data_IF_976347847468
#
_entry.id   IF_976347847468
#
_cell.length_a   1.000
_cell.length_b   1.000
_cell.length_c   1.000
_cell.angle_alpha   90.00
_cell.angle_beta   90.00
_cell.angle_gamma   90.00
#
_symmetry.space_group_name_H-M   'P 1'
#
loop_
_entity.id
_entity.type
_entity.pdbx_description
1 polymer ?
#
# COMPACT_ATOMS: atom_id res chain seq x y z
N UNK A 1 -4.30 -16.26 -0.69
CA UNK A 1 -3.81 -15.06 -0.58
C UNK A 1 -2.54 -14.29 -0.08
N UNK A 2 -1.51 -13.77 -0.87
CA UNK A 2 -1.03 -13.13 0.18
C UNK A 2 -1.03 -11.77 0.42
N UNK A 3 -0.68 -11.25 1.43
CA UNK A 3 -0.84 -9.83 2.40
C UNK A 3 -0.16 -9.66 2.55
N UNK A 4 0.46 -7.82 2.43
CA UNK A 4 1.34 -7.05 2.97
C UNK A 4 0.59 -6.15 3.53
N UNK A 5 1.71 -5.78 4.44
CA UNK A 5 1.03 -4.37 5.26
C UNK A 5 2.48 -4.05 5.10
N UNK A 6 2.51 -2.46 4.57
CA UNK A 6 3.21 -1.12 4.82
C UNK A 6 3.06 -0.31 5.76
N UNK A 7 4.14 -0.52 6.32
CA UNK A 7 3.86 0.39 7.56
C UNK A 7 4.88 1.96 6.94
N UNK A 8 3.91 3.34 7.36
CA UNK A 8 4.73 4.12 6.44
C UNK A 8 4.57 5.51 7.86
N UNK A 9 5.26 6.27 7.61
CA UNK A 9 5.55 7.19 8.78
C UNK A 9 5.90 8.42 8.08
N UNK A 10 5.42 9.33 7.76
CA UNK A 10 5.30 10.85 6.69
C UNK A 10 5.82 11.85 7.35
N UNK A 11 6.53 12.74 7.40
CA UNK A 11 6.48 13.95 7.81
C UNK A 11 5.32 14.94 8.16
N UNK A 12 5.09 15.19 9.33
CA UNK A 12 3.33 15.94 8.99
C UNK A 12 3.02 17.18 8.25
N UNK A 13 4.34 17.99 7.64
CA UNK A 13 3.78 18.93 6.70
C UNK A 13 3.17 17.81 5.65
N UNK A 14 3.61 16.64 5.08
CA UNK A 14 3.42 15.73 4.03
C UNK A 14 1.87 14.94 4.31
N UNK A 15 1.81 15.11 5.54
CA UNK A 15 -0.12 14.27 5.59
C UNK A 15 -1.17 14.09 4.51
N UNK A 16 -1.20 15.47 4.28
CA UNK A 16 -2.17 15.66 2.81
C UNK A 16 -1.56 15.31 1.94
N UNK A 17 -0.43 15.63 1.12
CA UNK A 17 0.16 15.27 -0.09
C UNK A 17 0.31 13.58 -0.03
N UNK A 18 0.63 12.86 0.91
CA UNK A 18 1.16 11.76 0.58
C UNK A 18 -0.38 10.99 1.01
N UNK A 19 -1.89 11.45 1.37
CA UNK A 19 -2.96 11.01 1.44
C UNK A 19 -3.26 11.04 -0.51
N UNK A 20 -3.42 11.90 -0.77
CA UNK A 20 -3.82 12.26 -2.18
C UNK A 20 -2.89 11.54 -3.61
N UNK A 21 -0.93 11.06 -2.96
CA UNK A 21 -1.07 10.35 -3.83
C UNK A 21 -0.96 8.97 -3.93
N UNK A 22 -1.22 8.29 -2.52
CA UNK A 22 -1.59 7.43 -2.27
C UNK A 22 -2.71 6.87 -2.51
N UNK A 23 -3.80 7.32 -2.90
CA UNK A 23 -4.76 7.23 -2.74
C UNK A 23 -5.43 7.27 -4.35
N UNK A 24 -4.46 7.76 -5.19
CA UNK A 24 -4.40 7.95 -6.46
C UNK A 24 -3.74 6.47 -7.16
N UNK A 25 -2.41 6.23 -6.18
CA UNK A 25 -2.10 5.05 -6.51
C UNK A 25 -2.78 3.29 -6.25
N UNK A 26 -3.79 3.75 -4.94
CA UNK A 26 -4.65 2.19 -4.75
C UNK A 26 -5.67 2.26 -5.79
N UNK A 27 -6.50 3.70 -6.61
CA UNK A 27 -7.43 3.26 -7.52
C UNK A 27 -6.65 2.63 -8.42
N UNK A 28 -5.27 3.07 -8.75
CA UNK A 28 -4.93 2.56 -10.00
C UNK A 28 -4.54 0.77 -9.81
N UNK A 29 -4.08 0.61 -8.75
CA UNK A 29 -3.53 -0.58 -8.19
C UNK A 29 -4.64 -1.95 -7.91
N UNK A 30 -6.12 -0.76 -7.72
CA UNK A 30 -6.79 -2.36 -7.72
C UNK A 30 -7.34 -2.54 -9.22
N UNK A 31 -6.89 -1.76 -10.08
CA UNK A 31 -7.35 -2.42 -11.72
C UNK A 31 -6.38 -3.81 -11.53
N UNK A 32 -5.17 -4.01 -11.58
CA UNK A 32 -4.35 -4.98 -11.57
C UNK A 32 -5.45 -6.40 -11.12
N UNK A 33 -5.20 -7.02 -12.18
CA UNK A 33 -5.47 -8.58 -12.11
C UNK A 33 -5.02 -9.48 -10.93
N UNK A 34 -4.11 -9.45 -10.48
CA UNK A 34 -3.25 -9.90 -9.27
C UNK A 34 -3.77 -9.08 -8.21
N UNK A 35 -4.06 -8.22 -7.75
CA UNK A 35 -4.80 -7.57 -7.11
C UNK A 35 -5.95 -7.66 -6.43
N UNK A 36 -6.53 -8.21 -5.18
CA UNK A 36 -7.33 -8.62 -4.67
C UNK A 36 -8.05 -6.89 -3.92
N UNK A 37 -6.89 -6.32 -3.43
CA UNK A 37 -7.60 -5.45 -2.18
C UNK A 37 -6.64 -4.81 -2.12
N UNK A 38 -6.66 -3.45 -1.87
CA UNK A 38 -5.64 -2.45 -1.56
C UNK A 38 -6.13 -1.07 -0.36
N UNK A 39 -6.20 -1.41 0.35
CA UNK A 39 -6.50 -0.31 1.77
C UNK A 39 -5.45 0.37 2.45
N UNK A 40 -5.99 1.68 2.01
CA UNK A 40 -4.83 2.82 3.03
C UNK A 40 -5.67 3.22 3.90
N UNK A 41 -5.25 2.89 5.19
CA UNK A 41 -6.07 3.34 6.50
C UNK A 41 -4.66 4.49 7.27
N UNK A 42 -5.15 4.82 7.81
CA UNK A 42 -4.36 5.75 9.32
C UNK A 42 -4.33 5.85 10.03
N UNK A 43 -3.64 6.15 11.28
CA UNK A 43 -3.43 5.55 12.59
C UNK A 43 -4.62 6.96 13.14
N UNK A 44 -5.21 6.45 14.18
CA UNK A 44 -6.60 7.83 14.79
C UNK A 44 -5.60 8.61 15.58
N UNK A 45 -4.85 7.89 16.36
CA UNK A 45 -4.06 8.71 17.22
C UNK A 45 -2.53 8.70 16.79
N UNK A 46 -2.43 8.86 15.69
CA UNK A 46 -1.29 9.20 15.42
C UNK A 46 -1.23 9.81 13.38
N UNK A 47 -2.07 11.11 13.32
CA UNK A 47 -1.71 10.76 11.81
C UNK A 47 -1.00 11.10 10.82
N UNK A 48 0.33 11.12 11.20
CA UNK A 48 1.71 10.76 10.32
C UNK A 48 1.88 9.55 10.28
N UNK A 49 1.08 8.25 10.68
CA UNK A 49 1.28 6.86 10.72
C UNK A 49 0.03 6.36 9.85
N UNK A 50 0.43 5.91 8.31
CA UNK A 50 -0.11 5.07 7.66
C UNK A 50 0.22 3.83 7.23
N UNK A 51 -0.66 2.85 7.26
CA UNK A 51 -0.98 1.14 6.69
C UNK A 51 -1.27 1.13 5.67
N UNK A 52 -0.51 0.88 4.49
CA UNK A 52 -0.91 0.10 3.36
C UNK A 52 -1.22 -1.62 3.35
N UNK A 53 -2.55 -1.82 3.32
CA UNK A 53 -2.70 -3.24 3.06
C UNK A 53 -3.13 -3.49 1.72
N UNK A 54 -2.27 -4.16 0.96
CA UNK A 54 -2.18 -5.00 -0.38
C UNK A 54 -2.42 -6.31 -0.40
N UNK A 55 -3.40 -6.71 -1.10
CA UNK A 55 -3.88 -8.63 -0.50
C UNK A 55 -3.67 -8.81 -2.29
N UNK A 56 -2.76 -9.68 -2.51
CA UNK A 56 -2.70 -10.37 -3.72
C UNK A 56 -2.73 -11.41 -4.29
N UNK A 57 -3.60 -11.55 -5.09
CA UNK A 57 -3.83 -13.22 -5.45
C UNK A 57 -3.03 -14.23 -6.02
N UNK A 58 -1.59 -13.75 -5.94
CA UNK A 58 -0.67 -15.40 -6.67
C UNK A 58 0.69 -14.23 -6.30
N UNK A 59 1.85 -15.40 -6.12
CA UNK A 59 2.49 -14.89 -5.16
C UNK A 59 3.75 -13.84 -6.50
N UNK A 60 3.41 -13.76 -7.57
CA UNK A 60 4.23 -13.40 -8.27
C UNK A 60 3.60 -11.38 -8.65
N UNK A 61 2.16 -11.67 -8.07
CA UNK A 61 1.98 -9.99 -8.52
C UNK A 61 2.20 -9.19 -7.78
N UNK A 62 2.97 -9.33 -6.74
CA UNK A 62 4.01 -7.78 -5.96
C UNK A 62 5.16 -7.47 -6.93
N UNK A 63 5.92 -8.94 -7.83
CA UNK A 63 6.72 -7.90 -8.65
C UNK A 63 5.77 -7.46 -9.44
N UNK A 64 5.10 -7.71 -10.18
CA UNK A 64 4.44 -7.21 -11.44
C UNK A 64 3.72 -5.70 -11.18
N UNK A 65 3.29 -5.73 -9.65
CA UNK A 65 3.36 -4.26 -9.21
C UNK A 65 3.66 -3.72 -9.53
N UNK A 66 4.90 -3.62 -8.78
CA UNK A 66 6.29 -2.96 -9.06
C UNK A 66 6.66 -2.70 -10.02
N UNK A 67 6.14 -3.54 -11.10
CA UNK A 67 6.52 -2.80 -12.82
C UNK A 67 5.33 -1.68 -13.29
N UNK A 68 4.58 -1.58 -12.52
CA UNK A 68 3.27 -0.69 -13.02
C UNK A 68 4.07 0.65 -13.04
N UNK A 69 3.50 1.42 -13.88
CA UNK A 69 3.42 2.94 -14.22
C UNK A 69 3.13 3.29 -12.81
N UNK A 70 1.96 3.60 -12.38
CA UNK A 70 0.96 4.04 -11.37
C UNK A 70 1.94 3.85 -10.17
N UNK A 71 3.26 2.79 -9.31
CA UNK A 71 3.42 2.49 -8.85
C UNK A 71 4.91 3.01 -8.42
N UNK A 72 5.45 3.72 -9.75
CA UNK A 72 6.75 3.97 -9.99
C UNK A 72 6.39 5.56 -9.45
N UNK A 73 5.38 6.18 -10.27
CA UNK A 73 4.91 7.27 -9.68
C UNK A 73 4.98 7.77 -8.25
N UNK A 74 4.09 6.44 -7.89
CA UNK A 74 4.07 6.75 -6.23
C UNK A 74 5.01 7.36 -5.48
N UNK A 75 6.09 5.84 -5.86
CA UNK A 75 7.29 5.84 -5.33
C UNK A 75 7.98 6.88 -4.98
N UNK A 76 8.22 7.75 -6.59
CA UNK A 76 8.99 8.48 -6.41
C UNK A 76 8.09 10.15 -6.19
N UNK A 77 6.96 10.23 -5.82
CA UNK A 77 6.36 11.54 -5.48
C UNK A 77 6.40 11.34 -3.98
N UNK A 78 6.65 9.76 -3.71
CA UNK A 78 6.19 10.36 -1.73
C UNK A 78 7.68 10.01 -0.88
N UNK A 79 8.35 9.29 -1.74
CA UNK A 79 10.04 9.19 -1.37
C UNK A 79 10.70 10.19 -0.72
N UNK A 80 10.02 11.69 -0.33
CA UNK A 80 11.03 12.61 0.10
C UNK A 80 9.75 13.04 1.35
N UNK A 81 8.70 12.71 0.98
CA UNK A 81 7.72 12.63 2.71
C UNK A 81 8.00 11.75 3.79
N UNK A 82 9.15 10.57 3.88
CA UNK A 82 8.80 10.22 4.85
C UNK A 82 9.57 10.42 5.73
N UNK A 83 9.44 10.43 6.78
CA UNK A 83 9.80 10.53 8.21
C UNK A 83 10.84 9.90 8.67
N UNK A 84 10.87 8.46 7.88
CA UNK A 84 11.70 7.09 7.92
C UNK A 84 11.38 6.09 7.61
N UNK A 85 12.30 5.24 6.83
CA UNK A 85 12.07 4.24 5.84
C UNK A 85 10.77 3.27 5.92
N UNK A 86 10.29 3.26 4.86
CA UNK A 86 9.18 2.36 5.16
C UNK A 86 9.42 0.63 5.33
N UNK A 87 8.37 0.14 5.78
CA UNK A 87 8.81 -1.43 6.67
C UNK A 87 7.75 -2.20 5.91
N UNK A 88 7.31 -3.17 5.50
CA UNK A 88 6.76 -4.20 5.32
C UNK A 88 6.52 -5.43 5.99
N UNK A 89 5.71 -5.99 6.29
CA UNK A 89 5.13 -7.24 6.93
C UNK A 89 4.67 -8.29 6.03
N UNK A 90 4.76 -9.48 5.65
CA UNK A 90 3.81 -10.80 4.64
C UNK A 90 2.78 -11.46 5.78
N UNK A 91 2.04 -11.31 5.28
CA UNK A 91 1.28 -12.63 5.70
C UNK A 91 0.26 -13.21 4.47
N UNK A 92 -0.33 -14.27 5.22
CA UNK A 92 -1.56 -15.31 4.82
C UNK A 92 -2.20 -15.42 5.43
N UNK A 93 -3.64 -15.49 4.64
CA UNK A 93 -4.95 -15.29 5.38
C UNK A 93 -5.17 -16.83 6.14
N UNK A 94 -5.78 -16.76 7.15
CA UNK A 94 -6.09 -17.58 7.58
C UNK A 94 -7.80 -17.77 7.71
N UNK A 95 -8.34 -16.44 7.80
CA UNK A 95 -9.56 -16.50 7.94
C UNK A 95 -10.07 -15.20 7.32
N UNK A 96 -10.83 -14.04 6.30
CA UNK A 96 -11.29 -15.17 5.70
C UNK A 96 -11.13 -16.33 4.44
N UNK A 97 -11.56 -17.66 4.18
CA UNK A 97 -10.65 -18.23 2.94
C UNK A 97 -10.81 -17.43 1.97
N UNK A 98 -9.71 -18.04 0.85
CA UNK A 98 -9.23 -16.63 -0.38
C UNK A 98 -10.56 -16.32 -0.74
N UNK A 99 -11.87 -17.23 -1.11
CA UNK A 99 -13.03 -16.79 -1.48
C UNK A 99 -13.67 -15.44 -0.56
N UNK A 100 -13.56 -15.21 0.34
CA UNK A 100 -13.44 -13.53 1.04
C UNK A 100 -13.17 -12.58 1.03
N UNK A 101 -11.93 -12.73 0.13
CA UNK A 101 -10.86 -11.53 -0.08
C UNK A 101 -11.13 -10.73 -1.76
#
# INVERSE_FOLDING_TARGET
MLIVHVHVHVLPEFIEEFRVATVENARNSVQEEGIARFDVIQQTDDPTRFVLVEVYRTGDAPARHKETQHYAIWRDTVAQMMAEPRTSLKFTNVFPEDEGW
#
